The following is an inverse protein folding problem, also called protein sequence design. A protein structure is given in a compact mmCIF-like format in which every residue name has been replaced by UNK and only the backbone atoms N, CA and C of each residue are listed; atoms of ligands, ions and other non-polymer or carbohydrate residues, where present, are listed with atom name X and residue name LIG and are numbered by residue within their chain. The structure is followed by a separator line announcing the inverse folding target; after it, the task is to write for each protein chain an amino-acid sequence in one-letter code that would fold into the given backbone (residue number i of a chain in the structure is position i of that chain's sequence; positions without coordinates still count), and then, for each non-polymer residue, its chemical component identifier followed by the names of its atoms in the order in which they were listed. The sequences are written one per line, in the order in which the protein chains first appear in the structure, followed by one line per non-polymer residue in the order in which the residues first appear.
data_IF_438934436499
#
_entry.id   IF_438934436499
#
_cell.length_a   1.000
_cell.length_b   1.000
_cell.length_c   1.000
_cell.angle_alpha   90.00
_cell.angle_beta   90.00
_cell.angle_gamma   90.00
#
_symmetry.space_group_name_H-M   'P 1'
#
loop_
_entity.id
_entity.type
_entity.pdbx_description
1 polymer ?
#
# COMPACT_ATOMS: atom_id res chain seq x y z
N UNK A 1 1.54 -12.42 -0.21
CA UNK A 1 1.22 -12.36 -1.25
C UNK A 1 2.38 -11.50 -1.79
N UNK A 2 3.18 -10.70 -2.43
CA UNK A 2 4.43 -10.26 -3.41
C UNK A 2 3.58 -9.59 -4.49
N UNK A 3 3.20 -8.42 -4.76
CA UNK A 3 2.30 -7.39 -5.65
C UNK A 3 3.50 -6.99 -6.72
N UNK A 4 3.59 -6.75 -7.97
CA UNK A 4 3.91 -5.66 -8.90
C UNK A 4 3.47 -4.43 -8.45
N UNK A 5 4.03 -3.50 -8.87
CA UNK A 5 3.71 -2.26 -8.84
C UNK A 5 2.53 -1.71 -9.49
N UNK A 6 2.35 -2.02 -10.86
CA UNK A 6 0.94 -1.69 -11.71
C UNK A 6 -0.18 -2.46 -10.62
N UNK A 7 0.25 -4.18 -10.33
CA UNK A 7 -1.16 -5.05 -9.70
C UNK A 7 -1.11 -4.35 -8.09
N UNK A 8 -0.44 -3.69 -7.46
CA UNK A 8 -0.34 -3.24 -5.87
C UNK A 8 -1.23 -1.88 -6.57
N UNK A 9 -0.74 -0.99 -7.35
CA UNK A 9 -1.80 0.11 -7.84
C UNK A 9 -2.97 0.26 -8.11
N UNK A 10 -3.33 -1.28 -9.13
CA UNK A 10 -5.12 -1.05 -9.67
C UNK A 10 -5.87 -1.65 -8.43
N UNK A 11 -4.84 -2.79 -7.86
CA UNK A 11 -5.58 -3.20 -6.37
C UNK A 11 -6.31 -2.28 -5.44
N UNK A 12 -4.88 -1.54 -4.63
CA UNK A 12 -6.06 -0.79 -3.89
C UNK A 12 -6.04 0.56 -4.17
N UNK A 13 -6.32 0.79 -5.42
CA UNK A 13 -6.23 2.28 -6.05
C UNK A 13 -4.95 3.82 -5.33
N UNK A 14 -4.01 2.80 -5.80
CA UNK A 14 -2.77 4.16 -5.01
C UNK A 14 -1.91 3.58 -6.09
N UNK A 15 -1.49 5.47 -5.95
CA UNK A 15 -0.61 5.78 -7.60
C UNK A 15 1.10 5.28 -6.88
N UNK A 16 1.43 4.40 -8.12
CA UNK A 16 2.89 3.91 -8.26
C UNK A 16 3.72 5.27 -7.19
N UNK A 17 4.16 6.22 -7.52
CA UNK A 17 4.98 6.95 -6.24
C UNK A 17 4.72 6.60 -5.13
N UNK A 18 3.65 7.00 -4.77
CA UNK A 18 3.26 6.48 -3.27
C UNK A 18 3.21 5.24 -3.32
N UNK A 19 3.34 4.15 -3.51
CA UNK A 19 3.63 2.83 -2.97
C UNK A 19 5.18 2.58 -2.53
N UNK A 20 6.14 3.53 -3.81
CA UNK A 20 7.36 3.32 -3.90
C UNK A 20 7.56 4.13 -2.41
N UNK A 21 7.16 5.95 -2.22
CA UNK A 21 7.17 6.56 -0.70
C UNK A 21 7.05 6.02 0.49
N UNK A 22 6.12 5.24 0.30
CA UNK A 22 5.45 4.22 1.50
C UNK A 22 6.72 3.26 1.90
N UNK A 23 6.97 2.63 0.70
CA UNK A 23 8.21 1.45 0.96
C UNK A 23 9.44 1.77 1.27
N UNK A 24 10.23 3.25 0.63
CA UNK A 24 11.74 3.19 1.14
C UNK A 24 11.13 4.17 2.59
N UNK A 25 9.90 4.86 2.89
CA UNK A 25 9.73 5.57 4.42
C UNK A 25 9.51 4.22 5.32
N UNK A 26 9.69 2.89 5.35
CA UNK A 26 9.88 1.55 5.67
C UNK A 26 7.91 1.28 6.05
N UNK A 27 6.70 2.08 5.55
CA UNK A 27 5.36 2.17 6.11
C UNK A 27 4.95 0.75 5.56
N UNK A 28 5.56 0.53 4.46
CA UNK A 28 5.24 -0.90 3.43
C UNK A 28 6.33 -1.57 3.53
N UNK A 29 6.22 -2.98 3.48
CA UNK A 29 7.08 -3.87 2.75
C UNK A 29 7.34 -3.97 1.88
N UNK A 30 8.52 -3.90 1.21
CA UNK A 30 8.76 -4.10 -0.40
C UNK A 30 10.26 -5.01 -0.37
N UNK A 31 10.12 -6.07 -1.51
CA UNK A 31 11.19 -6.52 -1.87
C UNK A 31 12.01 -6.42 -3.12
N UNK A 32 13.23 -6.00 -3.07
CA UNK A 32 13.86 -5.67 -4.53
C UNK A 32 13.91 -7.10 -5.50
N UNK A 33 14.22 -7.04 -6.17
CA UNK A 33 14.10 -8.72 -7.29
C UNK A 33 15.73 -8.11 -7.56
N UNK A 34 16.51 -9.35 -7.29
CA UNK A 34 17.89 -9.47 -7.35
C UNK A 34 18.11 -9.21 -9.26
N UNK A 35 18.28 -8.47 -9.33
CA UNK A 35 19.26 -8.00 -10.97
C UNK A 35 17.71 -6.89 -11.25
N UNK A 36 17.10 -6.80 -11.18
CA UNK A 36 16.18 -5.87 -11.40
C UNK A 36 15.95 -4.51 -10.59
N UNK A 37 15.50 -3.42 -11.38
CA UNK A 37 15.39 -2.06 -10.68
C UNK A 37 13.90 -2.35 -10.46
N UNK A 38 13.29 -3.13 -10.29
CA UNK A 38 11.67 -3.80 -9.69
C UNK A 38 11.64 -4.55 -8.55
N UNK A 39 10.79 -3.95 -8.33
CA UNK A 39 10.29 -3.98 -6.70
C UNK A 39 8.34 -4.62 -6.20
N UNK A 40 8.50 -5.65 -5.53
CA UNK A 40 6.76 -5.87 -5.38
C UNK A 40 7.01 -5.78 -3.61
N UNK A 41 5.79 -5.42 -3.81
CA UNK A 41 4.90 -5.24 -2.51
C UNK A 41 3.97 -5.88 -1.73
N UNK A 42 4.63 -6.19 -0.47
CA UNK A 42 3.27 -7.02 0.13
C UNK A 42 2.20 -6.59 0.37
N UNK A 43 1.00 -7.37 -0.12
CA UNK A 43 -0.37 -7.28 -0.13
C UNK A 43 -0.37 -6.93 1.43
N UNK A 44 -0.01 -7.79 1.94
CA UNK A 44 -0.60 -7.85 3.65
C UNK A 44 -0.20 -6.70 4.48
N UNK A 45 0.93 -5.88 3.93
CA UNK A 45 1.61 -4.94 4.65
C UNK A 45 0.94 -3.73 4.48
N UNK A 46 0.43 -3.71 2.84
CA UNK A 46 -0.12 -2.34 2.35
C UNK A 46 -1.94 -2.81 3.09
N UNK A 47 -2.41 -3.97 3.00
CA UNK A 47 -3.95 -4.02 3.32
C UNK A 47 -4.13 -3.54 5.25
N UNK A 48 -2.66 -4.05 6.26
CA UNK A 48 -2.51 -3.57 7.21
C UNK A 48 -2.90 -1.98 7.22
N UNK A 49 -1.60 -1.12 6.33
CA UNK A 49 -1.73 0.61 6.39
C UNK A 49 -3.03 1.01 5.84
N UNK A 50 -3.43 0.87 4.71
CA UNK A 50 -4.19 1.41 4.17
C UNK A 50 -5.87 0.63 4.72
N UNK A 51 -6.07 -0.42 4.86
CA UNK A 51 -7.40 -1.11 5.63
C UNK A 51 -7.33 0.33 6.84
N UNK A 52 -6.48 0.13 7.85
CA UNK A 52 -6.25 1.29 8.98
C UNK A 52 -6.96 2.48 8.71
N UNK A 53 -6.29 3.22 7.28
CA UNK A 53 -6.75 4.71 6.97
C UNK A 53 -8.31 4.18 6.29
N UNK A 54 -9.27 3.77 5.95
CA UNK A 54 -10.29 3.29 5.47
C UNK A 54 -10.88 3.55 6.71
N UNK A 55 -10.86 2.82 7.50
CA UNK A 55 -11.25 2.55 8.69
C UNK A 55 -11.90 4.22 9.28
N UNK A 56 -10.39 4.32 9.14
CA UNK A 56 -11.09 5.61 10.42
C UNK A 56 -11.91 7.45 9.73
N UNK A 57 -11.85 7.27 8.36
CA UNK A 57 -13.23 7.96 7.82
C UNK A 57 -14.43 7.47 7.69
N UNK A 58 -14.42 6.20 7.84
CA UNK A 58 -15.95 5.90 7.59
C UNK A 58 -16.44 5.81 9.76
N UNK A 59 -15.62 5.97 10.31
CA UNK A 59 -16.20 5.85 12.18
C UNK A 59 -16.32 7.67 11.92
N UNK A 60 -15.59 8.39 11.38
CA UNK A 60 -15.30 9.94 11.73
C UNK A 60 -17.21 10.52 10.84
N UNK A 61 -17.68 9.51 9.79
CA UNK A 61 -18.76 9.87 9.40
C UNK A 61 -19.81 9.76 9.80
N UNK A 62 -19.77 8.88 11.19
CA UNK A 62 -20.91 8.12 11.97
C UNK A 62 -20.95 9.16 13.22
N UNK A 63 -20.12 10.13 13.78
CA UNK A 63 -20.53 10.48 14.74
C UNK A 63 -20.66 12.20 14.27
N UNK A 64 -21.53 12.45 13.78
CA UNK A 64 -22.44 13.78 13.17
C UNK A 64 -23.88 13.45 12.61
N UNK A 65 -24.79 12.62 12.92
CA UNK A 65 -26.35 12.26 13.07
C UNK A 65 -26.49 12.55 14.56
#
# INVERSE_FOLDING_TARGET
MYLSPQKAAQKYDIHPKTLSWLANAGIIEAIRMPNSKHRRYSAASIEKYWGRAKERVTKNAQVSL
#
